data_IF_733234451006
#
_entry.id   IF_733234451006
#
_cell.length_a   1.000
_cell.length_b   1.000
_cell.length_c   1.000
_cell.angle_alpha   90.00
_cell.angle_beta   90.00
_cell.angle_gamma   90.00
#
_symmetry.space_group_name_H-M   'P 1'
#
loop_
_entity.id
_entity.type
_entity.pdbx_description
1 polymer ?
#
# COMPACT_ATOMS: atom_id res chain seq x y z
N UNK A 1 7.12 -9.73 50.84
CA UNK A 1 7.71 -9.54 49.69
C UNK A 1 7.42 -10.31 48.44
N UNK A 2 7.16 -11.51 48.90
CA UNK A 2 6.42 -12.71 47.57
C UNK A 2 5.34 -11.75 46.82
N UNK A 3 4.28 -11.56 47.89
CA UNK A 3 3.25 -10.75 47.16
C UNK A 3 3.59 -9.59 46.43
N UNK A 4 4.59 -8.34 47.07
CA UNK A 4 4.62 -7.18 46.04
C UNK A 4 5.32 -7.71 45.00
N UNK A 5 6.08 -8.37 44.70
CA UNK A 5 6.55 -9.28 43.09
C UNK A 5 5.94 -9.94 42.46
N UNK A 6 4.88 -10.58 42.35
CA UNK A 6 2.89 -11.19 42.31
C UNK A 6 2.50 -9.98 41.24
N UNK A 7 1.80 -9.52 42.36
CA UNK A 7 1.39 -7.93 42.14
C UNK A 7 2.05 -6.73 40.97
N UNK A 8 3.54 -6.62 41.27
CA UNK A 8 4.41 -6.23 40.18
C UNK A 8 4.42 -7.01 38.78
N UNK A 9 4.93 -8.35 38.46
CA UNK A 9 4.28 -8.67 37.61
C UNK A 9 3.10 -8.93 36.87
N UNK A 10 2.18 -9.09 37.30
CA UNK A 10 0.77 -8.80 36.89
C UNK A 10 0.45 -7.35 36.61
N UNK A 11 1.43 -6.45 37.05
CA UNK A 11 0.48 -4.89 35.93
C UNK A 11 1.59 -5.20 35.17
N UNK A 12 2.52 -5.54 35.26
CA UNK A 12 3.52 -5.43 34.34
C UNK A 12 3.15 -6.16 32.88
N UNK A 13 2.57 -7.22 33.21
CA UNK A 13 1.80 -8.01 32.05
C UNK A 13 0.67 -7.34 31.29
N UNK A 14 -0.61 -7.04 32.25
CA UNK A 14 -1.31 -6.14 31.67
C UNK A 14 -0.85 -4.82 30.90
N UNK A 15 0.24 -4.17 31.18
CA UNK A 15 0.69 -2.94 30.74
C UNK A 15 1.20 -3.35 28.87
N UNK A 16 1.66 -4.54 28.97
CA UNK A 16 2.13 -4.62 27.49
C UNK A 16 0.88 -5.56 26.78
N UNK A 17 0.05 -6.04 27.16
CA UNK A 17 -1.24 -5.77 26.31
C UNK A 17 -1.95 -5.25 26.02
N UNK A 18 -2.03 -4.00 26.85
CA UNK A 18 -2.76 -2.65 26.06
C UNK A 18 -2.31 -1.83 25.32
N UNK A 19 -0.81 -2.05 24.98
CA UNK A 19 -0.04 -1.52 24.13
C UNK A 19 0.03 -2.21 22.61
N UNK A 20 -0.28 -3.49 22.75
CA UNK A 20 -0.54 -4.39 21.76
C UNK A 20 -2.04 -3.85 20.79
N UNK A 21 -2.71 -3.59 21.78
CA UNK A 21 -4.33 -3.34 21.25
C UNK A 21 -4.06 -2.29 20.85
N UNK A 22 -3.59 -0.90 20.98
CA UNK A 22 -3.62 0.47 20.25
C UNK A 22 -3.00 0.22 19.30
N UNK A 23 -2.06 -0.23 19.18
CA UNK A 23 -1.21 -0.41 17.75
C UNK A 23 -2.48 -0.89 16.53
N UNK A 24 -3.06 -2.01 16.48
CA UNK A 24 -3.97 -2.13 16.06
C UNK A 24 -5.49 -1.62 15.75
N UNK A 25 -5.93 -0.46 16.24
CA UNK A 25 -7.13 0.34 16.29
C UNK A 25 -6.51 1.18 15.67
N UNK A 26 -4.97 1.88 15.69
CA UNK A 26 -4.59 3.24 14.53
C UNK A 26 -4.53 2.58 13.19
N UNK A 27 -4.69 1.52 12.62
CA UNK A 27 -4.83 0.79 11.02
C UNK A 27 -6.12 1.35 11.09
N UNK A 28 -6.64 2.47 10.80
CA UNK A 28 -7.60 2.93 10.14
C UNK A 28 -7.89 2.96 8.60
N UNK A 29 -9.08 2.31 8.39
CA UNK A 29 -8.93 1.34 6.90
C UNK A 29 -8.24 2.69 5.49
N UNK A 30 -7.60 1.96 5.42
CA UNK A 30 -6.28 2.55 4.04
C UNK A 30 -7.49 3.08 2.68
N UNK A 31 -8.15 4.38 2.48
CA UNK A 31 -8.48 4.85 1.35
C UNK A 31 -7.50 4.45 0.23
N UNK A 32 -7.51 3.16 -0.47
CA UNK A 32 -6.71 3.55 -1.44
C UNK A 32 -7.06 4.17 -2.80
N UNK A 33 -8.49 4.35 -2.90
CA UNK A 33 -9.46 4.96 -4.03
C UNK A 33 -9.15 6.39 -3.99
N UNK A 34 -8.77 6.82 -2.69
CA UNK A 34 -8.72 8.53 -2.46
C UNK A 34 -6.87 8.69 -2.79
N UNK A 35 -6.05 6.97 -2.21
CA UNK A 35 -4.89 7.67 -2.18
C UNK A 35 -4.28 7.73 -3.92
N UNK A 36 -4.86 7.14 -4.77
CA UNK A 36 -4.28 6.61 -6.03
C UNK A 36 -5.33 8.22 -7.11
N UNK A 37 -6.27 8.58 -6.70
CA UNK A 37 -6.71 9.75 -7.20
C UNK A 37 -5.78 10.77 -6.96
N UNK A 38 -5.17 11.05 -5.58
CA UNK A 38 -4.47 12.56 -5.12
C UNK A 38 -2.94 12.08 -5.95
N UNK A 39 -2.28 11.06 -5.43
CA UNK A 39 -0.71 10.85 -5.87
C UNK A 39 -0.39 9.97 -7.21
N UNK A 40 -1.40 9.37 -7.77
CA UNK A 40 -1.42 8.68 -9.02
C UNK A 40 -2.00 8.98 -10.52
N UNK A 41 -2.95 9.94 -10.39
CA UNK A 41 -4.08 9.89 -11.22
C UNK A 41 -3.43 10.37 -12.48
N UNK A 42 -2.41 11.60 -12.34
CA UNK A 42 -2.03 11.75 -12.88
C UNK A 42 -1.35 11.82 -14.28
N UNK A 43 -0.61 9.97 -14.09
CA UNK A 43 -0.26 10.16 -15.23
C UNK A 43 -1.03 8.65 -15.27
N UNK A 44 -1.27 7.85 -14.10
CA UNK A 44 -2.06 6.16 -14.52
C UNK A 44 -3.48 6.38 -14.94
N UNK A 45 -3.79 7.62 -14.38
CA UNK A 45 -5.67 7.74 -14.73
C UNK A 45 -6.29 7.37 -13.87
N UNK A 46 -7.50 7.42 -13.59
CA UNK A 46 -8.44 6.70 -12.55
C UNK A 46 -9.04 5.31 -13.28
N UNK A 47 -8.92 5.19 -14.31
CA UNK A 47 -8.92 3.60 -14.71
C UNK A 47 -7.83 2.76 -15.00
N UNK A 48 -6.84 3.20 -14.74
CA UNK A 48 -5.32 2.69 -15.07
C UNK A 48 -4.56 2.30 -16.34
N UNK A 49 -5.16 3.06 -17.61
CA UNK A 49 -5.07 2.93 -19.11
C UNK A 49 -3.97 4.13 -18.91
N UNK A 50 -3.55 5.24 -18.04
CA UNK A 50 -2.50 6.31 -18.49
C UNK A 50 -3.30 6.87 -19.09
N UNK A 51 -3.15 8.73 -18.48
CA UNK A 51 -3.42 9.42 -19.09
C UNK A 51 -2.43 9.58 -20.37
N UNK A 52 -2.87 10.88 -21.33
CA UNK A 52 -2.03 11.23 -22.38
C UNK A 52 -0.46 11.52 -22.11
N UNK A 53 -0.07 12.19 -21.23
CA UNK A 53 0.88 12.22 -20.51
C UNK A 53 1.70 11.00 -20.45
N UNK A 54 0.80 10.41 -19.14
CA UNK A 54 1.48 9.59 -18.71
C UNK A 54 1.70 8.05 -20.23
N UNK A 55 1.43 7.88 -20.96
CA UNK A 55 1.82 7.29 -22.00
C UNK A 55 2.60 7.83 -23.11
N UNK A 56 2.75 9.12 -22.91
CA UNK A 56 4.25 9.57 -23.17
C UNK A 56 5.37 9.34 -22.42
N UNK A 57 5.30 9.11 -20.94
CA UNK A 57 6.12 8.51 -20.03
C UNK A 57 6.54 7.15 -20.34
N UNK A 58 5.69 6.82 -20.85
CA UNK A 58 5.60 4.76 -20.73
C UNK A 58 5.07 4.46 -19.37
N UNK A 59 3.96 4.74 -18.93
CA UNK A 59 3.27 4.32 -18.24
C UNK A 59 2.73 3.01 -18.81
N UNK A 60 2.90 1.57 -17.69
CA UNK A 60 1.74 0.81 -18.55
C UNK A 60 0.30 0.50 -18.28
N UNK A 61 -0.24 0.30 -18.83
CA UNK A 61 -1.76 0.08 -19.01
C UNK A 61 -2.41 -0.83 -17.99
N UNK A 62 -2.67 -0.48 -16.70
CA UNK A 62 -3.37 -1.30 -15.69
C UNK A 62 -4.19 -2.65 -15.82
N UNK A 63 -5.11 -2.56 -17.04
CA UNK A 63 -6.27 -3.15 -17.45
C UNK A 63 -5.60 -3.86 -17.92
N UNK A 64 -4.38 -4.31 -18.71
CA UNK A 64 -3.80 -5.31 -19.83
C UNK A 64 -3.36 -6.44 -18.67
N UNK A 65 -4.09 -7.42 -18.86
CA UNK A 65 -3.61 -8.61 -18.38
C UNK A 65 -2.13 -8.94 -18.30
N UNK A 66 -1.62 -9.20 -19.70
CA UNK A 66 -0.28 -9.56 -20.17
C UNK A 66 0.58 -8.25 -19.04
N UNK A 67 0.49 -6.92 -19.56
CA UNK A 67 1.26 -5.93 -18.66
C UNK A 67 1.21 -6.51 -17.08
N UNK A 68 0.16 -6.71 -16.82
CA UNK A 68 -0.09 -7.12 -14.93
C UNK A 68 0.99 -8.75 -14.58
N UNK A 69 0.47 -9.52 -16.02
CA UNK A 69 1.56 -10.98 -15.62
C UNK A 69 2.49 -10.17 -15.34
N UNK A 70 3.45 -9.26 -16.53
CA UNK A 70 4.92 -9.37 -16.81
C UNK A 70 5.40 -8.63 -15.27
N UNK A 71 5.04 -8.26 -14.51
CA UNK A 71 5.93 -8.06 -12.92
C UNK A 71 5.41 -8.46 -11.99
N UNK A 72 5.66 -8.63 -10.60
CA UNK A 72 5.70 -9.01 -9.50
C UNK A 72 5.19 -7.81 -8.67
N UNK A 73 4.39 -8.24 -7.63
CA UNK A 73 4.19 -7.46 -6.35
C UNK A 73 5.54 -6.71 -5.62
N UNK A 74 6.34 -7.77 -5.29
CA UNK A 74 7.75 -7.32 -5.04
C UNK A 74 8.06 -6.29 -5.85
N UNK A 75 7.86 -6.35 -7.17
CA UNK A 75 8.70 -5.25 -8.19
C UNK A 75 7.81 -4.18 -8.30
N UNK A 76 6.43 -4.35 -8.15
CA UNK A 76 5.35 -2.87 -8.40
C UNK A 76 6.04 -2.00 -6.95
N UNK A 77 5.95 -2.86 -5.36
CA UNK A 77 6.01 -2.27 -4.33
C UNK A 77 7.37 -1.59 -4.41
N UNK A 78 8.65 -1.86 -5.05
CA UNK A 78 9.88 -1.50 -5.19
C UNK A 78 9.59 -0.50 -6.18
N UNK A 79 8.92 0.06 -6.92
CA UNK A 79 9.05 0.87 -7.94
C UNK A 79 8.18 2.28 -7.73
N UNK A 80 7.02 1.84 -6.78
CA UNK A 80 6.15 2.85 -6.31
C UNK A 80 6.99 3.51 -4.76
N UNK A 81 7.47 2.56 -4.37
CA UNK A 81 8.85 3.18 -2.94
C UNK A 81 9.84 4.03 -3.39
N UNK A 82 10.56 3.71 -4.41
CA UNK A 82 11.76 4.35 -5.01
C UNK A 82 11.79 5.18 -5.75
N UNK A 83 10.38 5.05 -6.73
CA UNK A 83 9.89 5.37 -8.10
C UNK A 83 11.04 4.61 -9.15
N UNK A 84 10.73 4.82 -10.09
CA UNK A 84 10.98 4.54 -11.57
C UNK A 84 11.20 5.32 -12.65
N UNK A 85 12.47 5.80 -13.42
CA UNK A 85 12.43 6.62 -14.43
C UNK A 85 11.35 7.98 -14.02
N UNK A 86 10.43 8.38 -14.72
CA UNK A 86 9.99 9.83 -14.69
C UNK A 86 8.41 9.58 -13.12
N UNK A 87 8.58 8.31 -12.81
CA UNK A 87 7.67 7.88 -11.72
C UNK A 87 8.15 8.55 -10.48
N UNK A 88 7.69 9.21 -9.89
CA UNK A 88 8.40 9.98 -8.60
C UNK A 88 8.21 9.42 -7.60
N UNK A 89 9.10 8.82 -6.45
CA UNK A 89 9.37 8.18 -5.18
C UNK A 89 8.13 8.52 -4.52
N UNK A 90 7.41 7.66 -4.19
CA UNK A 90 6.25 7.86 -3.12
C UNK A 90 6.80 7.44 -1.36
N UNK A 91 7.34 6.82 -1.09
CA UNK A 91 8.52 7.04 0.19
C UNK A 91 8.58 8.55 0.61
N UNK A 92 7.99 8.33 2.44
CA UNK A 92 8.00 9.44 2.81
C UNK A 92 6.49 9.95 2.37
N UNK A 93 6.32 10.31 1.59
CA UNK A 93 4.47 10.17 1.43
C UNK A 93 3.74 9.44 1.71
N UNK A 94 3.76 7.81 1.92
CA UNK A 94 3.06 7.15 1.71
C UNK A 94 3.38 5.98 2.90
N UNK A 95 2.70 5.81 3.42
CA UNK A 95 3.26 4.18 4.32
C UNK A 95 3.84 2.84 3.61
N UNK A 96 4.51 2.43 4.51
CA UNK A 96 4.32 0.64 3.55
C UNK A 96 3.35 -0.20 3.50
N UNK A 97 2.18 0.06 4.23
CA UNK A 97 0.98 -0.75 4.11
C UNK A 97 0.16 0.34 3.16
N UNK A 98 0.35 1.62 2.74
CA UNK A 98 -0.35 2.40 1.99
C UNK A 98 -0.09 1.83 0.66
N UNK A 99 1.55 1.69 0.24
CA UNK A 99 2.25 1.29 -1.13
C UNK A 99 1.83 0.24 -1.09
N UNK A 100 1.41 -1.02 -0.26
CA UNK A 100 0.99 -2.38 -0.57
C UNK A 100 -0.32 -2.39 -0.94
N UNK A 101 -1.29 -1.55 -0.26
CA UNK A 101 -2.85 -1.23 -0.49
C UNK A 101 -2.65 -0.70 -2.43
N UNK A 102 -1.54 0.17 -2.35
CA UNK A 102 -1.77 0.66 -3.59
C UNK A 102 -1.78 -0.16 -5.06
N UNK A 103 -0.27 -1.11 -4.60
CA UNK A 103 -0.21 -2.31 -5.27
C UNK A 103 -1.44 -3.72 -5.55
N UNK A 104 -1.91 -3.78 -4.29
CA UNK A 104 -3.31 -4.29 -4.22
C UNK A 104 -4.36 -3.57 -5.34
N UNK A 105 -4.77 -2.04 -4.88
CA UNK A 105 -5.95 -1.55 -6.05
C UNK A 105 -5.26 -2.12 -7.78
N UNK A 106 -3.92 -1.44 -7.84
CA UNK A 106 -3.77 -1.73 -9.16
C UNK A 106 -4.26 -2.78 -9.96
N UNK A 107 -3.61 -4.64 -8.86
CA UNK A 107 -4.26 -5.86 -9.46
C UNK A 107 -5.22 -5.69 -10.02
N UNK A 108 -6.35 -5.16 -9.26
CA UNK A 108 -8.02 -5.19 -8.88
C UNK A 108 -7.99 -4.71 -10.54
N UNK A 109 -7.21 -3.62 -10.92
CA UNK A 109 -7.93 -2.56 -12.09
C UNK A 109 -7.54 -3.91 -13.23
N UNK A 110 -6.72 -4.92 -13.40
CA UNK A 110 -7.21 -5.86 -14.33
C UNK A 110 -8.64 -6.63 -14.54
N UNK A 111 -8.59 -6.84 -15.54
CA UNK A 111 -9.81 -8.01 -15.87
C UNK A 111 -9.24 -9.07 -15.66
N UNK A 112 -10.65 -9.49 -14.56
CA UNK A 112 -10.68 -11.25 -13.81
C UNK A 112 -10.93 -12.04 -14.89
N UNK A 113 -10.13 -12.95 -14.81
CA UNK A 113 -10.13 -14.07 -15.85
C UNK A 113 -11.43 -14.18 -15.71
N UNK A 114 -12.42 -13.87 -16.23
CA UNK A 114 -14.18 -15.04 -16.30
C UNK A 114 -13.47 -16.82 -16.05
N UNK A 115 -13.76 -17.50 -15.15
CA UNK A 115 -13.46 -19.02 -15.13
C UNK A 115 -14.95 -19.86 -15.42
#
# INVERSE_FOLDING_TARGET
MRKIVLYGLAVMLLLSVAQFSLSKAIAGKIDYKRTFKNECKKCHERDGKGTKRGKNLGVPDFTDAESQASVTDKQLIASVTNGKKKMPKQEGKLSPEEIKAMVKYVRMLAPRKRR
#
